data_IF_995055127607
#
_entry.id   IF_995055127607
#
_cell.length_a   1.000
_cell.length_b   1.000
_cell.length_c   1.000
_cell.angle_alpha   90.00
_cell.angle_beta   90.00
_cell.angle_gamma   90.00
#
_symmetry.space_group_name_H-M   'P 1'
#
loop_
_entity.id
_entity.type
_entity.pdbx_description
1 polymer ?
#
# COMPACT_ATOMS: atom_id res chain seq x y z
N UNK A 1 3.70 -51.37 -4.15
CA UNK A 1 2.95 -50.73 -4.42
C UNK A 1 1.36 -51.31 -4.73
N UNK A 2 0.93 -52.38 -4.33
CA UNK A 2 -0.63 -52.93 -4.80
C UNK A 2 -1.14 -52.61 -3.14
N UNK A 3 -0.67 -53.07 -2.27
CA UNK A 3 -1.46 -52.79 -0.75
C UNK A 3 -1.55 -51.44 -0.70
N UNK A 4 -1.42 -50.30 -1.54
CA UNK A 4 -1.95 -49.06 -0.99
C UNK A 4 -3.62 -48.54 -1.67
N UNK A 5 -2.61 -49.04 -3.38
CA UNK A 5 -4.23 -49.08 -4.37
C UNK A 5 -5.47 -49.71 -3.71
N UNK A 6 -4.93 -50.93 -2.89
CA UNK A 6 -6.25 -51.46 -2.83
C UNK A 6 -7.22 -51.37 -1.74
N UNK A 7 -6.58 -50.41 -0.55
CA UNK A 7 -7.04 -49.95 0.56
C UNK A 7 -8.13 -48.37 -0.43
N UNK A 8 -7.87 -48.34 -1.38
CA UNK A 8 -8.55 -47.18 -1.85
C UNK A 8 -9.51 -47.57 -3.26
N UNK A 9 -9.18 -48.70 -3.64
CA UNK A 9 -10.13 -49.66 -4.64
C UNK A 9 -11.35 -50.58 -4.30
N UNK A 10 -11.23 -50.86 -2.93
CA UNK A 10 -11.77 -51.86 -2.18
C UNK A 10 -13.79 -51.19 -1.89
N UNK A 11 -14.23 -52.48 -1.28
CA UNK A 11 -15.50 -51.95 -0.84
C UNK A 11 -15.49 -50.63 0.33
N UNK A 12 -14.30 -50.29 1.53
CA UNK A 12 -14.15 -49.37 2.12
C UNK A 12 -13.65 -48.31 1.80
N UNK A 13 -13.52 -47.86 0.10
CA UNK A 13 -13.21 -46.82 -1.03
C UNK A 13 -13.61 -45.85 -0.06
N UNK A 14 -15.07 -45.51 0.61
CA UNK A 14 -15.52 -44.45 1.10
C UNK A 14 -15.16 -43.91 2.72
N UNK A 15 -14.70 -44.98 3.45
CA UNK A 15 -14.03 -44.28 4.41
C UNK A 15 -12.70 -44.15 4.03
N UNK A 16 -11.50 -44.52 3.31
CA UNK A 16 -10.30 -44.33 2.92
C UNK A 16 -10.14 -42.66 2.01
N UNK A 17 -11.46 -42.39 1.42
CA UNK A 17 -11.69 -41.13 1.03
C UNK A 17 -11.93 -40.01 2.36
N UNK A 18 -12.37 -40.37 2.78
CA UNK A 18 -12.97 -39.66 4.50
C UNK A 18 -11.34 -39.42 5.17
N UNK A 19 -10.75 -40.49 5.40
CA UNK A 19 -9.98 -40.38 6.30
C UNK A 19 -8.76 -39.45 5.68
N UNK A 20 -8.64 -39.25 4.19
CA UNK A 20 -7.47 -38.68 3.68
C UNK A 20 -8.32 -37.09 3.08
N UNK A 21 -9.59 -37.42 3.21
CA UNK A 21 -10.16 -35.36 3.55
C UNK A 21 -9.93 -34.79 4.67
N UNK A 22 -10.22 -35.19 5.58
CA UNK A 22 -10.00 -35.09 7.06
C UNK A 22 -9.26 -34.54 7.97
N UNK A 23 -7.93 -35.60 7.15
CA UNK A 23 -6.53 -35.42 7.40
C UNK A 23 -5.97 -34.07 6.66
N UNK A 24 -6.47 -33.96 5.42
CA UNK A 24 -6.10 -32.81 4.72
C UNK A 24 -7.19 -31.37 5.52
N UNK A 25 -8.11 -31.72 5.85
CA UNK A 25 -8.84 -30.33 6.28
C UNK A 25 -7.97 -29.68 7.85
N UNK A 26 -7.58 -31.09 8.24
CA UNK A 26 -6.62 -30.92 9.48
C UNK A 26 -5.54 -30.07 9.63
N UNK A 27 -4.84 -30.53 8.46
CA UNK A 27 -3.58 -29.92 7.47
C UNK A 27 -3.92 -28.66 7.21
N UNK A 28 -4.60 -28.21 6.47
CA UNK A 28 -4.86 -26.81 5.89
C UNK A 28 -5.50 -26.33 7.19
N UNK A 29 -6.31 -26.30 7.93
CA UNK A 29 -6.27 -25.24 9.00
C UNK A 29 -5.46 -25.36 10.31
N UNK A 30 -4.65 -26.54 10.15
CA UNK A 30 -3.09 -25.61 10.84
C UNK A 30 -2.21 -25.12 10.18
N UNK A 31 -2.28 -24.93 8.70
CA UNK A 31 -1.24 -24.17 7.99
C UNK A 31 -2.23 -22.90 7.49
N UNK A 32 -3.24 -22.57 8.32
CA UNK A 32 -4.60 -21.03 7.57
C UNK A 32 -4.83 -20.73 9.49
N UNK A 33 -4.62 -21.54 10.40
CA UNK A 33 -4.80 -20.71 11.77
C UNK A 33 -4.36 -19.84 11.90
N UNK A 34 -4.50 -19.36 13.91
CA UNK A 34 -4.53 -17.79 13.79
C UNK A 34 -3.03 -17.22 13.80
N UNK A 35 -2.07 -17.83 13.56
CA UNK A 35 -0.44 -17.57 13.48
C UNK A 35 0.28 -17.82 12.10
N UNK A 36 -0.34 -18.45 10.81
CA UNK A 36 0.30 -18.61 9.66
C UNK A 36 0.62 -18.00 9.08
N UNK A 37 1.76 -17.06 9.34
CA UNK A 37 2.59 -16.18 8.02
C UNK A 37 2.29 -16.70 6.59
N UNK A 38 1.54 -17.16 5.91
CA UNK A 38 1.67 -16.76 4.71
C UNK A 38 0.16 -15.57 4.36
N UNK A 39 -0.48 -15.40 5.16
CA UNK A 39 -1.88 -14.07 4.96
C UNK A 39 -1.33 -13.18 5.43
N UNK A 40 -0.18 -13.27 6.20
CA UNK A 40 0.89 -12.16 6.68
C UNK A 40 1.91 -11.89 5.44
N UNK A 41 2.15 -12.83 4.69
CA UNK A 41 3.70 -12.74 3.50
C UNK A 41 2.56 -11.86 2.19
N UNK A 42 1.44 -12.24 2.13
CA UNK A 42 0.53 -11.66 1.32
C UNK A 42 -0.26 -10.38 1.25
N UNK A 43 -0.39 -9.54 2.61
CA UNK A 43 -0.84 -8.62 2.81
C UNK A 43 0.78 -7.70 3.19
N UNK A 44 1.71 -8.18 3.69
CA UNK A 44 3.39 -7.45 3.40
C UNK A 44 3.41 -7.37 2.01
N UNK A 45 3.43 -7.72 1.28
CA UNK A 45 3.92 -7.68 -0.27
C UNK A 45 2.98 -6.73 -0.92
N UNK A 46 1.48 -6.70 -0.54
CA UNK A 46 0.65 -5.62 -0.92
C UNK A 46 1.22 -4.47 -0.16
N UNK A 47 1.42 -3.86 0.98
CA UNK A 47 1.95 -3.04 1.93
C UNK A 47 3.48 -2.50 1.31
N UNK A 48 4.51 -3.46 1.00
CA UNK A 48 5.56 -2.91 0.37
C UNK A 48 4.93 -1.97 -1.40
N UNK A 49 4.25 -2.63 -1.77
CA UNK A 49 4.26 -2.16 -3.40
C UNK A 49 3.46 -0.58 -3.02
N UNK A 50 2.47 -0.70 -2.23
CA UNK A 50 1.75 0.71 -1.49
C UNK A 50 2.74 1.51 -1.39
N UNK A 51 3.90 1.12 -0.47
CA UNK A 51 5.24 2.02 0.00
C UNK A 51 5.71 2.35 -1.10
N UNK A 52 6.46 1.65 -2.28
CA UNK A 52 7.22 2.18 -3.11
C UNK A 52 6.65 3.39 -4.09
N UNK A 53 4.89 3.07 -4.18
CA UNK A 53 4.16 3.86 -5.68
C UNK A 53 4.26 5.20 -4.26
N UNK A 54 4.22 5.53 -2.92
CA UNK A 54 4.28 6.32 -1.98
C UNK A 54 5.50 6.90 -2.19
N UNK A 55 6.73 6.42 -2.05
CA UNK A 55 7.67 6.78 -2.49
C UNK A 55 8.45 7.42 -3.72
N UNK A 56 7.64 7.15 -4.69
CA UNK A 56 8.24 7.41 -6.21
C UNK A 56 7.00 8.60 -5.92
N UNK A 57 5.76 9.20 -6.11
CA UNK A 57 4.60 10.25 -5.41
C UNK A 57 6.18 10.43 -5.26
N UNK A 58 6.14 10.62 -3.51
CA UNK A 58 7.14 11.75 -2.92
C UNK A 58 8.38 12.81 -3.62
N UNK A 59 8.88 11.18 -4.50
CA UNK A 59 10.16 12.17 -4.96
C UNK A 59 9.95 13.02 -6.24
N UNK A 60 8.81 12.58 -6.70
CA UNK A 60 8.17 13.57 -8.35
C UNK A 60 7.40 14.59 -7.46
N UNK A 61 7.21 15.24 -6.12
CA UNK A 61 6.67 16.18 -5.56
C UNK A 61 7.58 17.11 -5.08
N UNK A 62 8.64 16.38 -4.50
CA UNK A 62 10.03 16.75 -4.32
C UNK A 62 10.33 17.99 -5.17
N UNK A 63 11.11 16.84 -6.70
CA UNK A 63 11.02 17.48 -7.69
C UNK A 63 10.67 18.52 -8.01
N UNK A 64 9.35 18.65 -8.27
CA UNK A 64 8.37 19.75 -8.57
C UNK A 64 8.10 21.02 -7.62
N UNK A 65 8.46 20.56 -5.97
CA UNK A 65 8.74 21.76 -5.43
C UNK A 65 10.14 22.69 -5.63
N UNK A 66 11.02 21.86 -5.74
CA UNK A 66 12.30 22.20 -6.01
C UNK A 66 12.70 22.95 -7.01
N UNK A 67 11.60 22.25 -8.07
CA UNK A 67 11.43 23.70 -9.32
C UNK A 67 10.79 24.90 -8.88
N UNK A 68 9.72 24.59 -8.58
CA UNK A 68 9.55 25.75 -7.93
C UNK A 68 9.95 27.13 -7.11
N UNK A 69 10.51 26.36 -6.39
CA UNK A 69 11.31 27.09 -4.92
C UNK A 69 12.62 27.74 -6.01
N UNK A 70 13.33 27.21 -6.85
CA UNK A 70 14.13 28.11 -7.70
C UNK A 70 13.53 28.58 -8.53
N UNK A 71 12.37 29.08 -9.08
CA UNK A 71 11.81 29.87 -9.49
C UNK A 71 11.85 31.06 -8.34
N UNK A 72 10.93 30.63 -7.51
CA UNK A 72 10.69 31.75 -6.52
C UNK A 72 11.66 32.46 -5.79
N UNK A 73 13.04 31.53 -5.52
CA UNK A 73 14.32 32.27 -4.96
C UNK A 73 14.82 33.12 -5.94
N UNK A 74 14.39 32.81 -7.62
CA UNK A 74 15.35 33.37 -8.98
C UNK A 74 14.70 34.78 -9.16
N UNK A 75 13.28 35.20 -8.95
CA UNK A 75 12.59 36.11 -9.26
C UNK A 75 11.97 36.80 -8.33
N UNK A 76 12.59 38.00 -8.00
CA UNK A 76 11.71 38.84 -6.91
C UNK A 76 10.02 38.87 -6.86
N UNK A 77 10.11 39.65 -8.02
CA UNK A 77 8.31 39.56 -8.63
C UNK A 77 7.57 37.97 -8.56
N UNK A 78 8.37 36.89 -8.73
CA UNK A 78 7.70 35.53 -8.64
C UNK A 78 7.46 35.26 -7.08
N UNK A 79 8.32 36.19 -6.36
CA UNK A 79 8.27 35.50 -4.58
C UNK A 79 7.39 36.73 -4.05
N UNK A 80 7.33 37.61 -4.25
CA UNK A 80 6.41 38.90 -3.91
C UNK A 80 4.61 38.59 -4.36
N UNK A 81 4.56 38.02 -5.55
CA UNK A 81 3.48 37.33 -6.11
C UNK A 81 2.83 36.29 -4.76
N UNK A 82 3.73 35.10 -5.11
CA UNK A 82 3.40 34.12 -3.85
C UNK A 82 3.51 34.70 -2.52
N UNK A 83 4.03 35.56 -2.00
CA UNK A 83 3.81 36.09 -0.77
C UNK A 83 2.52 36.43 -0.41
N UNK A 84 2.00 37.61 -1.49
CA UNK A 84 0.88 38.34 -1.17
C UNK A 84 -0.56 37.03 -1.23
N UNK A 85 -0.13 36.00 -2.52
CA UNK A 85 -1.84 35.62 -2.63
C UNK A 85 -1.45 34.13 -2.06
N UNK A 86 -0.29 33.52 -1.11
CA UNK A 86 -0.45 32.23 -0.67
C UNK A 86 -0.85 32.99 0.74
N UNK A 87 -0.23 34.09 0.99
CA UNK A 87 0.12 34.24 2.68
C UNK A 87 -0.16 35.40 3.12
N UNK A 88 -0.76 36.52 2.26
CA UNK A 88 -1.50 37.79 2.06
C UNK A 88 -0.35 39.03 2.73
N UNK A 89 1.08 38.98 2.61
CA UNK A 89 1.63 39.83 2.72
C UNK A 89 1.58 41.20 2.20
N UNK A 90 1.63 42.15 2.94
CA UNK A 90 1.47 43.50 2.77
C UNK A 90 2.54 44.07 2.93
N UNK A 91 3.59 45.27 2.25
CA UNK A 91 4.87 45.94 2.90
C UNK A 91 3.61 47.22 3.54
N UNK A 92 4.43 47.84 4.66
CA UNK A 92 3.91 48.73 5.53
C UNK A 92 3.81 49.87 5.16
N UNK A 93 2.89 50.44 4.83
CA UNK A 93 1.56 51.10 4.54
C UNK A 93 0.57 50.63 3.84
N UNK A 94 0.80 49.74 2.78
CA UNK A 94 -0.54 48.49 2.49
C UNK A 94 -1.63 48.25 2.99
N UNK A 95 -3.12 48.37 2.48
CA UNK A 95 -4.19 47.80 3.01
C UNK A 95 -4.03 46.63 1.81
N UNK A 96 -4.20 45.28 2.50
CA UNK A 96 -4.84 43.96 1.93
C UNK A 96 -6.34 43.71 1.96
N UNK A 97 -7.12 43.48 0.93
CA UNK A 97 -8.37 42.71 1.00
C UNK A 97 -8.79 41.54 0.52
N UNK A 98 -8.92 40.47 1.11
CA UNK A 98 -9.33 39.53 1.08
C UNK A 98 -10.59 39.23 0.36
N UNK A 99 -11.28 38.76 -0.89
CA UNK A 99 -12.81 38.64 -1.18
C UNK A 99 -13.43 37.99 -0.92
N UNK A 100 -13.85 37.08 -0.09
CA UNK A 100 -14.97 36.02 -0.74
C UNK A 100 -15.61 35.62 -1.62
N UNK A 101 -15.68 34.47 -2.33
CA UNK A 101 -17.09 34.56 -3.19
C UNK A 101 -17.93 34.11 -2.57
#
# INVERSE_FOLDING_TARGET
MGKIKDIFTGEHRKFAWFVVISTTIVMVSWLVGPGTTIIHWVEAKREIGRQERQMEKYRSEIEAMDQNIGELKTNRDSLEKFAREQFGFAVPGEDVYIIED
#
